data_IF_924156473375
#
_entry.id   IF_924156473375
#
_cell.length_a   1.000
_cell.length_b   1.000
_cell.length_c   1.000
_cell.angle_alpha   90.00
_cell.angle_beta   90.00
_cell.angle_gamma   90.00
#
_symmetry.space_group_name_H-M   'P 1'
#
loop_
_entity.id
_entity.type
_entity.pdbx_description
1 polymer ?
#
# COMPACT_ATOMS: atom_id res chain seq x y z
N UNK A 1 -10.59 15.31 -1.42
CA UNK A 1 -10.31 14.38 0.00
C UNK A 1 -9.31 14.92 1.04
N UNK A 2 -8.15 15.40 0.20
CA UNK A 2 -7.07 16.06 0.89
C UNK A 2 -7.41 17.42 1.83
N UNK A 3 -8.27 18.26 1.16
CA UNK A 3 -8.62 19.56 1.70
C UNK A 3 -9.74 19.12 2.59
N UNK A 4 -10.96 18.22 2.50
CA UNK A 4 -11.46 18.13 3.89
C UNK A 4 -10.83 17.54 4.44
N UNK A 5 -9.61 16.43 4.52
CA UNK A 5 -9.18 16.31 5.89
C UNK A 5 -8.28 17.12 6.53
N UNK A 6 -7.53 18.11 5.79
CA UNK A 6 -6.75 19.15 6.96
C UNK A 6 -7.61 20.05 7.02
N UNK A 7 -8.92 20.37 6.69
CA UNK A 7 -9.78 21.27 7.48
C UNK A 7 -10.46 20.69 8.94
N UNK A 8 -10.86 19.19 8.69
CA UNK A 8 -11.04 18.43 9.41
C UNK A 8 -10.00 18.51 10.92
N UNK A 9 -8.44 18.35 10.02
CA UNK A 9 -7.46 18.48 11.47
C UNK A 9 -7.34 19.94 11.93
N UNK A 10 -7.46 20.91 11.49
CA UNK A 10 -7.13 22.22 11.39
C UNK A 10 -8.86 22.85 12.27
N UNK A 11 -9.81 22.36 12.46
CA UNK A 11 -10.85 22.65 13.20
C UNK A 11 -11.08 21.42 13.98
N UNK A 12 -10.71 21.67 15.38
CA UNK A 12 -10.83 20.54 16.41
C UNK A 12 -12.94 20.18 16.65
N UNK A 13 -13.76 21.25 16.09
CA UNK A 13 -15.20 20.93 16.54
C UNK A 13 -15.63 19.46 15.55
N UNK A 14 -14.52 19.58 13.75
CA UNK A 14 -14.65 18.86 13.20
C UNK A 14 -14.26 17.71 12.72
N UNK A 15 -13.64 17.70 13.68
CA UNK A 15 -13.39 15.99 14.09
C UNK A 15 -14.17 15.26 14.40
N UNK A 16 -15.12 16.05 15.49
CA UNK A 16 -16.48 15.02 15.97
C UNK A 16 -17.12 14.42 14.61
N UNK A 17 -17.44 13.50 14.38
CA UNK A 17 -18.25 13.01 13.20
C UNK A 17 -19.46 13.44 13.22
N UNK A 18 -20.29 13.70 14.24
CA UNK A 18 -21.76 14.18 13.88
C UNK A 18 -21.87 15.53 13.89
N UNK A 19 -20.82 16.63 14.53
CA UNK A 19 -20.82 17.51 14.01
C UNK A 19 -20.57 17.97 13.10
N UNK A 20 -19.67 17.16 12.14
CA UNK A 20 -19.06 17.18 10.81
C UNK A 20 -20.08 16.89 9.64
N UNK A 21 -20.91 16.22 10.20
CA UNK A 21 -22.25 15.29 9.31
C UNK A 21 -23.44 16.44 9.05
N UNK A 22 -23.70 17.42 10.13
CA UNK A 22 -24.03 18.04 10.70
C UNK A 22 -24.17 19.46 9.91
N UNK A 23 -22.87 19.58 10.02
CA UNK A 23 -22.69 21.28 9.18
C UNK A 23 -22.32 21.21 8.20
N UNK A 24 -21.55 20.13 7.83
CA UNK A 24 -20.70 19.65 6.43
C UNK A 24 -21.57 18.50 5.74
N UNK A 25 -22.56 18.36 5.49
CA UNK A 25 -23.91 16.91 4.63
C UNK A 25 -22.55 16.90 3.47
N UNK A 26 -22.45 17.47 2.87
CA UNK A 26 -21.80 17.29 1.34
C UNK A 26 -20.49 16.93 1.50
N UNK A 27 -19.51 17.73 1.97
CA UNK A 27 -18.70 17.22 2.34
C UNK A 27 -18.46 15.81 2.83
N UNK A 28 -19.23 15.14 4.25
CA UNK A 28 -19.09 13.92 4.77
C UNK A 28 -19.42 13.28 3.38
N UNK A 29 -20.59 12.95 2.78
CA UNK A 29 -20.69 12.03 1.55
C UNK A 29 -19.62 12.36 1.06
N UNK A 30 -18.94 12.69 0.19
CA UNK A 30 -18.12 13.02 -0.25
C UNK A 30 -16.65 12.25 0.45
N UNK A 31 -16.44 12.41 1.57
CA UNK A 31 -15.58 11.89 2.02
C UNK A 31 -15.80 10.43 2.43
N UNK A 32 -16.85 9.73 3.09
CA UNK A 32 -17.98 8.51 3.25
C UNK A 32 -17.39 7.58 1.95
N UNK A 33 -17.91 8.59 0.95
CA UNK A 33 -17.78 7.63 -0.72
C UNK A 33 -16.60 7.47 -1.08
N UNK A 34 -15.36 8.30 -0.91
CA UNK A 34 -13.63 7.90 -0.90
C UNK A 34 -13.35 7.17 0.06
N UNK A 35 -14.20 6.45 1.35
CA UNK A 35 -13.66 5.76 2.40
C UNK A 35 -13.74 4.56 1.79
N UNK A 36 -15.47 4.27 1.37
CA UNK A 36 -15.62 2.99 0.21
C UNK A 36 -15.09 2.65 -0.93
N UNK A 37 -15.02 3.64 -1.79
CA UNK A 37 -14.02 3.29 -2.90
C UNK A 37 -12.43 2.60 -2.03
N UNK A 38 -12.16 3.27 -1.15
CA UNK A 38 -10.89 2.31 -0.76
C UNK A 38 -10.88 1.33 -0.20
N UNK A 39 -11.83 0.93 0.62
CA UNK A 39 -12.46 -0.13 1.58
C UNK A 39 -12.51 -0.90 0.58
N UNK A 40 -13.38 -1.05 -1.07
CA UNK A 40 -13.42 -1.74 -1.76
C UNK A 40 -12.28 -2.64 -2.35
N UNK A 41 -11.44 -1.49 -2.83
CA UNK A 41 -10.38 -1.72 -3.27
C UNK A 41 -9.17 -2.78 -2.18
N UNK A 42 -9.18 -2.94 -1.40
CA UNK A 42 -8.59 -3.46 -0.19
C UNK A 42 -9.35 -4.76 0.41
N UNK A 43 -10.11 -4.70 0.19
CA UNK A 43 -11.01 -6.36 0.16
C UNK A 43 -11.08 -7.13 -0.76
N UNK A 44 -10.84 -6.21 -1.77
CA UNK A 44 -10.91 -6.99 -3.38
C UNK A 44 -8.97 -7.57 -3.22
N UNK A 45 -8.41 -6.76 -2.92
CA UNK A 45 -7.43 -7.48 -2.93
C UNK A 45 -6.89 -8.59 -1.65
N UNK A 46 -7.50 -8.86 -0.77
CA UNK A 46 -7.37 -9.80 0.51
C UNK A 46 -8.32 -10.82 0.36
N UNK A 47 -9.35 -10.57 -0.57
CA UNK A 47 -10.57 -11.20 -1.03
C UNK A 47 -9.43 -12.04 -2.29
N UNK A 48 -9.04 -11.59 -3.55
CA UNK A 48 -7.75 -12.43 -4.42
C UNK A 48 -6.47 -13.13 -3.97
N UNK A 49 -5.91 -12.10 -2.38
CA UNK A 49 -5.07 -13.25 -2.30
C UNK A 49 -5.36 -14.53 -1.59
N UNK A 50 -6.39 -13.90 -0.72
CA UNK A 50 -7.19 -15.51 -0.21
C UNK A 50 -7.21 -16.63 -1.01
N UNK A 51 -7.90 -16.02 -2.24
CA UNK A 51 -7.94 -17.50 -3.05
C UNK A 51 -6.82 -18.01 -4.04
N UNK A 52 -6.20 -16.78 -4.05
CA UNK A 52 -5.00 -17.49 -4.71
C UNK A 52 -3.83 -18.48 -3.56
N UNK A 53 -4.56 -18.05 -2.36
CA UNK A 53 -3.30 -19.25 -1.32
C UNK A 53 -3.98 -20.46 -0.95
N UNK A 54 -5.57 -20.46 -1.11
CA UNK A 54 -6.24 -21.82 -0.92
C UNK A 54 -6.07 -22.67 -2.67
N UNK A 55 -6.02 -22.10 -3.77
CA UNK A 55 -5.20 -22.64 -5.07
C UNK A 55 -4.38 -23.35 -4.57
N UNK A 56 -2.98 -22.71 -4.55
CA UNK A 56 -1.53 -23.02 -4.70
C UNK A 56 -1.31 -23.81 -3.10
N UNK A 57 -1.94 -24.24 -1.88
CA UNK A 57 -2.55 -25.22 -1.29
C UNK A 57 -2.55 -26.12 -1.52
N UNK A 58 -3.45 -26.55 -2.41
CA UNK A 58 -3.89 -27.66 -3.10
C UNK A 58 -3.21 -28.58 -4.11
N UNK A 59 -1.75 -27.74 -4.81
CA UNK A 59 -0.98 -27.71 -5.24
C UNK A 59 0.74 -28.28 -4.96
N UNK A 60 0.58 -27.39 -4.25
CA UNK A 60 2.04 -27.53 -3.64
C UNK A 60 2.92 -28.92 -2.57
N UNK A 61 3.41 -29.60 -2.80
CA UNK A 61 4.55 -30.64 -2.12
C UNK A 61 4.90 -29.58 -0.87
N UNK A 62 5.38 -30.21 0.19
CA UNK A 62 6.09 -29.71 1.12
C UNK A 62 7.14 -29.13 0.73
N UNK A 63 8.10 -29.20 -0.54
CA UNK A 63 9.59 -29.10 -0.89
C UNK A 63 9.67 -27.70 -1.53
N UNK A 64 8.29 -26.88 -1.91
CA UNK A 64 8.30 -25.35 -2.44
C UNK A 64 8.97 -24.29 -1.96
N UNK A 65 9.25 -24.62 -0.38
CA UNK A 65 8.80 -23.51 0.62
C UNK A 65 9.99 -22.79 0.50
N UNK A 66 11.29 -23.64 -0.52
CA UNK A 66 12.83 -22.96 -0.08
C UNK A 66 12.91 -22.53 -1.80
N UNK A 67 13.58 -21.12 -1.80
CA UNK A 67 14.23 -20.17 -2.48
C UNK A 67 15.54 -20.91 -3.38
N UNK A 68 15.85 -20.40 -4.66
CA UNK A 68 16.54 -21.25 -5.25
C UNK A 68 18.26 -21.36 -4.54
N UNK A 69 18.27 -20.84 -3.10
CA UNK A 69 19.31 -20.68 -2.43
C UNK A 69 19.16 -21.33 -1.45
N UNK A 70 18.19 -22.05 -0.86
CA UNK A 70 18.22 -23.18 0.24
C UNK A 70 17.25 -22.01 1.39
N UNK A 71 16.97 -20.73 0.76
CA UNK A 71 16.32 -20.33 2.27
C UNK A 71 14.69 -20.05 2.82
N UNK A 72 14.15 -20.46 3.45
CA UNK A 72 12.54 -19.85 3.91
C UNK A 72 12.18 -18.93 2.94
N UNK A 73 11.20 -18.82 1.66
CA UNK A 73 10.21 -17.85 1.60
C UNK A 73 10.06 -16.88 2.29
N UNK A 74 10.45 -15.83 1.53
CA UNK A 74 10.04 -14.39 2.29
C UNK A 74 8.86 -14.29 2.22
N UNK A 75 7.98 -14.24 3.32
CA UNK A 75 6.42 -14.16 2.63
C UNK A 75 6.54 -12.52 2.95
N UNK A 76 5.44 -11.89 1.91
CA UNK A 76 4.71 -10.65 1.76
C UNK A 76 4.36 -10.29 2.89
N UNK A 77 3.80 -8.95 3.22
CA UNK A 77 3.04 -8.86 4.46
C UNK A 77 1.58 -9.03 4.41
N UNK A 78 0.80 -8.72 3.13
CA UNK A 78 -0.48 -9.35 2.84
C UNK A 78 -0.36 -11.04 3.64
N UNK A 79 0.05 -11.86 3.13
CA UNK A 79 0.51 -13.20 3.24
C UNK A 79 0.90 -13.34 4.87
N UNK A 80 1.94 -12.62 5.46
CA UNK A 80 2.20 -12.43 6.95
C UNK A 80 1.06 -12.56 7.75
N UNK A 81 0.06 -11.64 7.30
CA UNK A 81 -1.41 -10.89 8.11
C UNK A 81 -2.18 -12.15 8.01
N UNK A 82 -2.55 -12.93 6.77
CA UNK A 82 -3.57 -13.60 6.32
C UNK A 82 -3.12 -15.20 7.32
N UNK A 83 -1.83 -15.48 7.46
CA UNK A 83 -1.49 -16.81 8.14
C UNK A 83 -1.24 -16.20 9.74
N UNK A 84 -1.23 -14.92 9.87
CA UNK A 84 -0.70 -14.90 11.69
C UNK A 84 -2.08 -15.19 12.34
N UNK A 85 -1.88 -15.37 13.68
CA UNK A 85 -2.76 -15.71 14.67
C UNK A 85 -2.67 -15.40 16.34
N UNK A 86 -2.90 -14.68 16.99
CA UNK A 86 -3.11 -14.00 18.15
C UNK A 86 -3.79 -14.64 19.15
N UNK A 87 -3.34 -15.08 20.26
CA UNK A 87 -3.92 -16.27 21.05
C UNK A 87 -4.73 -17.46 20.33
N UNK A 88 -4.24 -18.21 19.60
CA UNK A 88 -4.74 -18.82 18.78
C UNK A 88 -5.60 -18.98 18.22
N UNK A 89 -5.95 -17.52 17.86
CA UNK A 89 -7.60 -17.13 17.11
C UNK A 89 -6.54 -16.35 15.54
N UNK A 90 -6.88 -16.50 14.54
CA UNK A 90 -7.13 -15.64 13.16
C UNK A 90 -7.37 -14.42 12.93
N UNK A 91 -6.18 -13.36 12.96
CA UNK A 91 -7.08 -12.00 12.74
C UNK A 91 -8.03 -12.06 12.16
N UNK A 92 -9.28 -10.76 12.58
CA UNK A 92 -10.51 -10.37 11.84
C UNK A 92 -10.40 -10.02 10.30
N UNK A 93 -10.98 -10.14 9.63
CA UNK A 93 -10.97 -9.61 8.30
C UNK A 93 -10.87 -7.80 8.45
N UNK A 94 -11.23 -7.40 9.71
CA UNK A 94 -11.53 -5.76 9.87
C UNK A 94 -10.04 -5.45 10.56
N UNK A 95 -9.44 -6.18 10.84
CA UNK A 95 -8.44 -5.99 11.41
C UNK A 95 -7.33 -5.86 10.17
N UNK A 96 -7.48 -6.84 10.26
CA UNK A 96 -6.89 -7.70 8.50
C UNK A 96 -6.67 -6.26 7.34
N UNK A 97 -7.82 -5.60 7.24
CA UNK A 97 -8.23 -4.61 6.17
C UNK A 97 -7.82 -3.01 7.25
N UNK A 98 -8.22 -2.82 8.12
CA UNK A 98 -7.23 -1.56 8.32
C UNK A 98 -5.40 -1.43 8.03
N UNK A 99 -5.16 -2.20 8.49
CA UNK A 99 -3.61 -2.81 7.91
C UNK A 99 -3.23 -2.54 7.01
N UNK A 100 -3.90 -3.60 6.38
CA UNK A 100 -4.03 -3.26 4.70
C UNK A 100 -3.63 -2.10 4.13
N UNK A 101 -5.29 -0.81 4.66
CA UNK A 101 -5.30 0.07 4.32
C UNK A 101 -4.18 1.44 4.52
N UNK A 102 -3.78 1.22 5.71
CA UNK A 102 -2.42 2.27 6.20
C UNK A 102 -1.29 1.57 5.18
N UNK A 103 -0.97 0.30 4.80
CA UNK A 103 0.29 0.22 4.49
C UNK A 103 0.21 0.75 2.84
N UNK A 104 -1.16 0.43 2.28
CA UNK A 104 -1.45 0.56 0.54
C UNK A 104 -1.32 2.62 0.52
N UNK A 105 -1.52 3.15 1.86
CA UNK A 105 -1.58 4.42 1.47
C UNK A 105 -0.27 4.81 1.49
N UNK A 106 0.24 4.70 2.87
CA UNK A 106 1.74 5.51 3.17
C UNK A 106 2.84 4.46 2.28
N UNK A 107 2.66 3.39 1.46
CA UNK A 107 3.84 2.97 0.74
C UNK A 107 3.57 3.59 -0.48
N UNK A 108 2.85 4.43 -0.92
CA UNK A 108 2.67 4.78 -2.21
C UNK A 108 2.41 6.04 -2.47
N UNK A 109 1.93 7.05 -1.22
CA UNK A 109 1.23 8.54 -1.51
C UNK A 109 2.88 9.13 -1.17
N UNK A 110 3.70 9.04 -0.45
CA UNK A 110 5.15 9.05 0.10
C UNK A 110 6.10 8.72 -1.23
N UNK A 111 6.05 7.48 -1.68
CA UNK A 111 7.47 7.24 -2.07
C UNK A 111 6.42 8.07 -3.68
N UNK A 112 5.43 8.36 -4.15
CA UNK A 112 4.99 8.97 -5.62
C UNK A 112 5.66 10.30 -6.01
N UNK A 113 4.84 11.03 -4.43
CA UNK A 113 5.33 12.15 -4.24
C UNK A 113 7.49 12.80 -4.32
N UNK A 114 7.96 11.51 -3.48
CA UNK A 114 9.24 12.03 -3.51
C UNK A 114 9.99 11.79 -5.12
N UNK A 115 9.57 10.59 -5.27
CA UNK A 115 10.21 10.34 -6.85
C UNK A 115 9.67 11.24 -7.56
N UNK A 116 8.89 11.79 -7.85
CA UNK A 116 8.06 13.08 -8.44
C UNK A 116 9.26 14.17 -8.95
N UNK A 117 9.52 14.71 -7.00
CA UNK A 117 10.51 15.83 -7.06
C UNK A 117 11.83 15.19 -7.03
N UNK A 118 12.02 14.21 -7.09
CA UNK A 118 13.45 13.78 -7.28
C UNK A 118 14.04 13.53 -9.06
N UNK A 119 12.88 13.33 -9.76
CA UNK A 119 12.95 13.18 -10.95
C UNK A 119 12.45 14.84 -11.48
N UNK A 120 11.69 15.47 -11.07
CA UNK A 120 11.42 17.73 -11.12
C UNK A 120 13.39 17.68 -10.81
N UNK A 121 13.56 17.65 -10.02
CA UNK A 121 15.42 18.34 -9.57
C UNK A 121 15.91 17.58 -10.92
N UNK A 122 16.43 16.09 -10.84
CA UNK A 122 17.40 15.57 -11.82
C UNK A 122 17.26 16.25 -13.40
N UNK A 123 15.39 16.37 -13.67
CA UNK A 123 15.51 17.08 -14.96
C UNK A 123 16.17 18.05 -15.47
N UNK A 124 16.00 18.87 -14.20
CA UNK A 124 16.65 20.60 -14.59
C UNK A 124 18.05 20.91 -13.98
N UNK A 125 18.87 19.38 -13.62
CA UNK A 125 20.48 19.25 -13.81
C UNK A 125 21.04 18.35 -14.47
N UNK A 126 21.32 18.80 -15.72
CA UNK A 126 21.42 17.85 -16.30
C UNK A 126 23.10 17.06 -16.55
N UNK A 127 23.76 17.98 -15.67
CA UNK A 127 24.64 17.10 -15.48
C UNK A 127 24.77 15.90 -14.45
N UNK A 128 23.74 16.22 -12.94
CA UNK A 128 23.23 15.14 -12.64
C UNK A 128 23.49 13.97 -13.28
N UNK A 129 21.84 14.20 -14.11
CA UNK A 129 21.05 13.49 -14.61
C UNK A 129 22.68 12.42 -15.71
N UNK A 130 23.01 12.96 -16.20
CA UNK A 130 24.36 12.10 -17.03
C UNK A 130 25.12 11.83 -16.27
N UNK A 131 25.71 11.89 -14.83
CA UNK A 131 26.20 10.74 -13.75
C UNK A 131 25.45 10.62 -13.67
N UNK A 132 24.07 9.97 -13.08
CA UNK A 132 23.09 9.16 -12.77
C UNK A 132 22.78 7.86 -13.97
N UNK A 133 22.59 8.34 -15.15
CA UNK A 133 22.73 7.36 -15.91
C UNK A 133 24.02 6.35 -16.28
N UNK A 134 24.94 7.47 -16.24
CA UNK A 134 26.46 6.33 -16.31
C UNK A 134 26.42 5.39 -15.42
N UNK A 135 26.06 5.45 -14.05
CA UNK A 135 26.31 4.72 -12.78
C UNK A 135 25.23 3.38 -12.95
N UNK A 136 23.85 3.77 -13.30
CA UNK A 136 23.23 2.66 -14.01
C UNK A 136 23.84 1.74 -14.78
N UNK A 137 24.07 2.39 -15.95
CA UNK A 137 24.82 1.48 -16.99
C UNK A 137 26.45 0.57 -16.55
N UNK A 138 26.94 1.36 -15.48
CA UNK A 138 28.08 1.23 -14.91
C UNK A 138 27.79 -0.18 -14.34
N UNK A 139 26.74 -0.14 -13.40
CA UNK A 139 26.15 -1.44 -12.53
C UNK A 139 25.49 -2.16 -13.39
N UNK A 140 24.21 -2.20 -13.93
CA UNK A 140 23.43 -2.91 -15.14
C UNK A 140 23.77 -3.30 -15.75
N UNK A 141 24.34 -2.92 -16.97
CA UNK A 141 25.25 -3.24 -18.21
C UNK A 141 24.46 -1.93 -18.85
N UNK A 142 24.57 -2.24 -20.41
CA UNK A 142 23.44 -2.15 -21.26
C UNK A 142 22.58 -3.17 -21.26
N UNK A 143 21.57 -2.41 -22.07
CA UNK A 143 19.87 -3.05 -22.02
C UNK A 143 20.17 -4.31 -22.98
N UNK A 144 19.78 -5.57 -22.92
CA UNK A 144 19.83 -6.83 -23.87
C UNK A 144 18.42 -6.30 -24.55
N UNK A 145 19.30 -6.40 -25.53
CA UNK A 145 18.02 -5.88 -27.02
C UNK A 145 18.05 -7.34 -26.84
#
# INVERSE_FOLDING_TARGET
>A
VTNILIKRFIHAWQRVDWIFRLTQPTEAKRQDKAIQVMHDFTENIIRERRQTLVNNSKDTTPEEQVDCLGQKRRMALLDVLLQSTIDGAPLSDEDIREEVDTFMFEGHDTTTSAISFCLYEISRHPEVQQRLVQEIRDVLGEDRK
#
